data_IF_674982893966
#
_entry.id   IF_674982893966
#
_cell.length_a   1.000
_cell.length_b   1.000
_cell.length_c   1.000
_cell.angle_alpha   90.00
_cell.angle_beta   90.00
_cell.angle_gamma   90.00
#
_symmetry.space_group_name_H-M   'P 1'
#
loop_
_entity.id
_entity.type
_entity.pdbx_description
1 polymer ?
#
# COMPACT_ATOMS: atom_id res chain seq x y z
N UNK A 1 37.92 23.82 1.74
CA UNK A 1 36.75 24.08 2.39
C UNK A 1 36.05 23.03 0.59
N UNK A 2 36.58 23.43 -0.59
CA UNK A 2 35.59 23.34 -2.05
C UNK A 2 35.48 21.82 -2.27
N UNK A 3 36.60 21.00 -1.48
CA UNK A 3 35.64 19.48 -1.85
C UNK A 3 34.71 18.79 -0.59
N UNK A 4 34.64 19.71 0.42
CA UNK A 4 33.22 18.99 1.65
C UNK A 4 31.79 19.94 0.59
N UNK A 5 31.88 21.15 0.32
CA UNK A 5 30.72 21.26 -0.67
C UNK A 5 30.10 21.00 -1.45
N UNK A 6 30.98 19.69 -1.95
CA UNK A 6 30.75 19.47 -3.58
C UNK A 6 30.55 17.70 -3.04
N UNK A 7 30.76 17.55 -2.08
CA UNK A 7 30.22 16.08 -1.45
C UNK A 7 28.58 16.08 -0.91
N UNK A 8 28.66 17.53 -0.33
CA UNK A 8 27.27 17.72 0.57
C UNK A 8 26.12 18.18 -0.70
N UNK A 9 27.19 18.44 -1.89
CA UNK A 9 25.91 18.86 -2.60
C UNK A 9 25.65 17.76 -3.50
N UNK A 10 26.76 16.78 -3.50
CA UNK A 10 26.01 15.46 -4.52
C UNK A 10 25.41 14.57 -3.67
N UNK A 11 25.24 14.81 -1.76
CA UNK A 11 24.28 13.92 -1.39
C UNK A 11 23.19 14.21 -1.37
N UNK A 12 22.95 15.79 -1.38
CA UNK A 12 21.59 16.50 -1.43
C UNK A 12 21.21 16.17 -2.72
N UNK A 13 21.59 15.94 -3.46
CA UNK A 13 20.90 15.54 -5.38
C UNK A 13 20.43 14.16 -5.20
N UNK A 14 21.47 13.09 -4.56
CA UNK A 14 21.06 11.90 -4.47
C UNK A 14 20.07 11.38 -3.23
N UNK A 15 19.70 12.32 -2.53
CA UNK A 15 19.19 12.19 -1.47
C UNK A 15 17.34 12.62 -1.97
N UNK A 16 17.32 13.37 -3.21
CA UNK A 16 16.39 13.96 -3.43
C UNK A 16 15.87 13.07 -5.01
N UNK A 17 16.39 12.36 -5.43
CA UNK A 17 16.03 11.60 -6.50
C UNK A 17 15.05 10.88 -6.30
N UNK A 18 13.19 10.86 -7.26
CA UNK A 18 12.28 10.19 -6.47
C UNK A 18 12.82 8.92 -6.90
N UNK A 19 12.36 8.03 -5.89
CA UNK A 19 12.56 6.65 -6.96
C UNK A 19 11.51 6.49 -8.24
N UNK A 20 12.33 6.01 -9.30
CA UNK A 20 11.71 6.03 -10.34
C UNK A 20 10.45 5.54 -10.06
N UNK A 21 9.71 6.49 -10.97
CA UNK A 21 7.97 6.17 -10.86
C UNK A 21 8.15 4.54 -11.45
N UNK A 22 7.99 3.25 -11.11
CA UNK A 22 8.04 2.00 -11.66
C UNK A 22 6.80 1.93 -12.02
N UNK A 23 6.87 1.74 -13.34
CA UNK A 23 5.34 0.98 -14.54
C UNK A 23 4.75 0.42 -13.62
N UNK A 24 3.42 0.96 -13.17
CA UNK A 24 2.42 0.36 -12.09
C UNK A 24 1.96 -0.97 -12.72
N UNK A 25 2.34 -1.60 -14.75
CA UNK A 25 2.07 -2.54 -15.28
C UNK A 25 2.97 -3.97 -14.73
N UNK A 26 3.84 -3.54 -14.26
CA UNK A 26 5.05 -4.66 -13.95
C UNK A 26 4.86 -4.57 -12.24
N UNK A 27 3.97 -4.69 -11.55
CA UNK A 27 3.51 -4.53 -10.36
C UNK A 27 2.23 -5.34 -10.05
N UNK A 28 1.53 -5.48 -11.32
CA UNK A 28 0.12 -6.41 -11.09
C UNK A 28 0.82 -7.64 -11.00
N UNK A 29 -0.32 -8.62 -10.09
CA UNK A 29 0.08 -9.86 -10.19
C UNK A 29 0.12 -10.39 -8.94
N UNK A 30 0.12 -11.34 -8.66
CA UNK A 30 0.24 -12.03 -6.80
C UNK A 30 1.23 -11.57 -6.11
N UNK A 31 1.02 -11.55 -4.96
CA UNK A 31 1.53 -10.53 -3.66
C UNK A 31 0.65 -11.05 -2.20
N UNK A 32 1.85 -11.38 -1.69
CA UNK A 32 1.82 -12.11 -0.52
C UNK A 32 1.54 -11.44 0.91
N UNK A 33 1.00 -10.86 1.94
CA UNK A 33 1.09 -10.11 3.12
C UNK A 33 2.45 -10.95 3.90
N UNK A 34 3.41 -9.83 3.84
CA UNK A 34 4.19 -10.87 5.12
C UNK A 34 4.23 -10.29 6.85
N UNK A 35 4.33 -8.85 6.11
CA UNK A 35 3.70 -8.35 7.78
C UNK A 35 2.90 -6.74 7.20
N UNK A 36 2.32 -6.49 8.25
CA UNK A 36 0.88 -5.29 8.42
C UNK A 36 1.40 -4.66 10.01
N UNK A 37 1.56 -3.35 9.79
CA UNK A 37 2.26 -2.27 11.00
C UNK A 37 1.10 -1.42 11.04
N UNK A 38 0.24 -0.97 12.28
CA UNK A 38 -0.72 0.25 12.71
C UNK A 38 -0.36 0.59 13.77
N UNK A 39 -1.07 2.02 13.66
CA UNK A 39 -1.39 2.75 14.51
C UNK A 39 -2.17 2.46 15.59
N UNK A 40 -3.51 1.50 15.05
CA UNK A 40 -4.43 1.07 16.24
C UNK A 40 -4.28 -0.55 15.75
N UNK A 41 -3.55 -1.46 16.65
CA UNK A 41 -3.49 -2.57 16.85
C UNK A 41 -4.70 -3.73 16.66
N UNK A 42 -5.79 -3.15 17.34
CA UNK A 42 -7.63 -3.68 17.07
C UNK A 42 -7.42 -3.51 15.90
N UNK A 43 -7.26 -3.03 15.10
CA UNK A 43 -7.40 -3.05 13.35
C UNK A 43 -6.96 -4.26 12.46
N UNK A 44 -5.83 -4.55 13.24
CA UNK A 44 -5.27 -5.94 12.57
C UNK A 44 -4.97 -6.92 13.86
N UNK A 45 -5.83 -6.80 14.30
CA UNK A 45 -5.68 -7.95 15.31
C UNK A 45 -6.36 -9.20 15.02
N UNK A 46 -6.31 -10.51 15.63
CA UNK A 46 -7.24 -11.15 15.32
C UNK A 46 -8.67 -11.43 14.96
N UNK A 47 -9.10 -11.61 14.35
CA UNK A 47 -10.74 -11.44 13.19
C UNK A 47 -10.85 -10.12 13.30
N UNK A 48 -10.06 -9.15 12.79
CA UNK A 48 -10.34 -7.55 12.66
C UNK A 48 -10.56 -7.26 11.19
N UNK A 49 -10.87 -6.64 10.32
CA UNK A 49 -11.09 -6.34 8.95
C UNK A 49 -9.36 -6.71 8.17
N UNK A 50 -8.45 -5.82 8.88
CA UNK A 50 -7.56 -5.38 8.24
C UNK A 50 -6.36 -6.50 8.85
N UNK A 51 -6.85 -7.35 9.17
CA UNK A 51 -5.58 -8.91 9.20
C UNK A 51 -5.64 -9.14 7.38
N UNK A 52 -5.52 -8.61 6.56
CA UNK A 52 -5.41 -9.00 5.31
C UNK A 52 -4.41 -9.76 4.86
N UNK A 53 -4.81 -10.96 4.31
CA UNK A 53 -3.63 -11.80 3.42
C UNK A 53 -4.02 -11.59 1.85
N UNK A 54 -3.31 -11.03 1.32
CA UNK A 54 -3.06 -10.35 -0.03
C UNK A 54 -3.09 -11.46 -1.33
N UNK A 55 -3.73 -11.75 -2.33
CA UNK A 55 -3.71 -12.59 -3.07
C UNK A 55 -3.06 -12.29 -4.40
N UNK A 56 -3.92 -11.18 -4.87
CA UNK A 56 -3.67 -10.21 -5.84
C UNK A 56 -3.71 -8.85 -5.98
N UNK A 57 -2.74 -7.87 -6.69
CA UNK A 57 -3.44 -6.71 -7.01
C UNK A 57 -3.46 -6.44 -8.55
N UNK A 58 -3.49 -6.06 -9.49
CA UNK A 58 -3.64 -5.71 -10.35
C UNK A 58 -4.27 -4.14 -10.78
N UNK A 59 -3.23 -3.62 -11.30
CA UNK A 59 -3.21 -1.88 -11.56
C UNK A 59 -3.39 -1.99 -13.56
N UNK A 60 -4.49 -0.85 -13.45
CA UNK A 60 -5.04 -0.84 -14.77
C UNK A 60 -5.03 0.61 -14.93
N UNK A 61 -4.19 1.32 -15.91
CA UNK A 61 -3.88 2.90 -15.90
C UNK A 61 -4.53 3.66 -16.88
N UNK A 62 -4.62 2.62 -17.72
CA UNK A 62 -6.07 2.95 -18.62
C UNK A 62 -7.43 3.51 -18.17
N UNK A 63 -7.96 2.47 -17.14
CA UNK A 63 -8.87 2.78 -16.61
C UNK A 63 -9.20 3.52 -15.16
N UNK A 64 -7.95 3.91 -14.78
CA UNK A 64 -7.43 4.72 -13.21
C UNK A 64 -8.08 3.57 -12.28
N UNK A 65 -7.98 2.53 -12.64
CA UNK A 65 -8.35 1.39 -11.43
C UNK A 65 -7.20 0.46 -11.14
N UNK A 66 -7.63 -0.13 -9.62
CA UNK A 66 -6.99 -1.35 -9.01
C UNK A 66 -7.76 -2.33 -8.69
N UNK A 67 -7.43 -3.33 -8.73
CA UNK A 67 -8.25 -4.42 -8.30
C UNK A 67 -6.78 -5.10 -7.19
N UNK A 68 -8.24 -5.39 -6.23
CA UNK A 68 -7.46 -5.61 -5.08
C UNK A 68 -7.71 -7.46 -4.58
N UNK A 69 -7.33 -8.53 -4.67
CA UNK A 69 -8.01 -9.90 -4.03
C UNK A 69 -7.36 -9.91 -3.01
N UNK A 70 -7.81 -10.36 -1.87
CA UNK A 70 -7.72 -10.80 -0.34
C UNK A 70 -7.90 -11.57 0.14
N UNK A 71 -7.83 -12.32 1.45
CA UNK A 71 -8.67 -13.10 2.22
C UNK A 71 -8.40 -12.12 3.88
N UNK A 72 -9.82 -12.04 4.15
CA UNK A 72 -9.32 -11.17 5.94
C UNK A 72 -10.24 -12.14 6.59
N UNK A 73 -10.09 -12.28 8.00
CA UNK A 73 -10.60 -13.28 8.92
C UNK A 73 -11.87 -11.81 9.38
N UNK A 74 -13.29 -12.01 9.44
CA UNK A 74 -14.13 -11.13 9.75
C UNK A 74 -15.10 -12.22 10.61
N UNK A 75 -14.98 -11.94 12.03
CA UNK A 75 -15.92 -12.59 13.04
C UNK A 75 -15.71 -14.29 13.10
N UNK A 76 -14.02 -14.45 12.52
CA UNK A 76 -13.90 -16.10 12.55
C UNK A 76 -13.84 -16.54 11.45
N UNK A 77 -14.15 -16.02 10.44
CA UNK A 77 -14.10 -16.53 9.36
C UNK A 77 -13.14 -15.79 8.20
N UNK A 78 -13.10 -16.75 7.55
CA UNK A 78 -12.22 -16.40 6.41
C UNK A 78 -12.53 -16.02 5.31
N UNK A 79 -12.80 -14.90 4.61
CA UNK A 79 -13.70 -14.20 3.44
C UNK A 79 -13.00 -14.07 2.70
N UNK A 80 -13.12 -14.23 1.22
CA UNK A 80 -12.42 -13.56 0.11
C UNK A 80 -13.11 -12.29 -0.65
N UNK A 81 -12.64 -11.37 -0.33
CA UNK A 81 -12.46 -9.94 -0.68
C UNK A 81 -11.94 -9.79 -2.16
N UNK A 82 -12.79 -9.32 -3.21
CA UNK A 82 -12.98 -8.44 -4.56
C UNK A 82 -12.63 -7.21 -4.19
N UNK A 83 -12.03 -6.41 -4.10
CA UNK A 83 -12.43 -4.58 -4.06
C UNK A 83 -11.87 -4.07 -5.21
N UNK A 84 -12.26 -3.34 -5.73
CA UNK A 84 -12.04 -2.12 -7.17
C UNK A 84 -12.07 -0.59 -6.33
N UNK A 85 -10.51 -0.70 -6.23
CA UNK A 85 -10.53 0.81 -6.36
C UNK A 85 -10.11 2.08 -7.36
N UNK A 86 -10.07 3.22 -7.13
CA UNK A 86 -9.77 3.95 -7.88
C UNK A 86 -8.38 5.01 -8.23
N UNK A 87 -7.46 5.24 -8.98
CA UNK A 87 -6.31 5.44 -8.69
C UNK A 87 -6.71 7.23 -8.73
N UNK A 88 -6.18 7.76 -8.10
CA UNK A 88 -5.78 9.49 -7.76
C UNK A 88 -4.42 9.72 -8.19
N UNK A 89 -4.21 11.41 -8.29
CA UNK A 89 -2.80 11.56 -8.59
C UNK A 89 -1.80 10.41 -8.14
N UNK A 90 -0.57 10.53 -8.95
CA UNK A 90 0.45 9.63 -8.67
C UNK A 90 0.37 8.26 -8.03
N UNK A 91 0.47 7.45 -7.61
CA UNK A 91 0.54 6.57 -6.63
C UNK A 91 -0.30 6.10 -5.89
N UNK A 92 -1.40 6.93 -5.37
CA UNK A 92 -2.27 7.00 -4.40
C UNK A 92 -3.76 6.50 -5.25
N UNK A 93 -4.97 5.55 -4.27
CA UNK A 93 -5.75 4.83 -4.78
C UNK A 93 -6.74 5.31 -3.56
N UNK A 94 -7.94 5.08 -3.87
CA UNK A 94 -8.93 5.05 -3.17
C UNK A 94 -9.66 4.13 -3.40
N UNK A 95 -10.10 2.96 -2.09
CA UNK A 95 -11.01 2.14 -1.79
C UNK A 95 -11.74 1.82 -0.70
N UNK A 96 -12.85 1.37 -0.89
CA UNK A 96 -14.23 1.40 0.32
C UNK A 96 -14.01 -0.13 0.51
N UNK A 97 -13.79 -0.02 1.97
CA UNK A 97 -13.62 -1.27 2.81
C UNK A 97 -13.28 -0.83 4.52
N UNK A 98 -14.67 -1.70 5.00
CA UNK A 98 -14.73 -1.33 5.89
C UNK A 98 -14.03 0.59 6.53
N UNK A 99 -15.08 1.16 5.77
CA UNK A 99 -14.70 2.58 5.55
C UNK A 99 -13.83 3.10 4.50
N UNK A 100 -13.40 4.30 4.80
CA UNK A 100 -12.77 4.72 3.29
C UNK A 100 -11.13 4.47 3.49
N UNK A 101 -10.77 3.85 2.69
CA UNK A 101 -9.27 3.97 2.86
C UNK A 101 -8.51 4.44 1.61
N UNK A 102 -7.90 4.97 2.06
CA UNK A 102 -6.68 5.99 0.60
C UNK A 102 -5.13 4.64 0.99
N UNK A 103 -4.98 4.32 -0.25
CA UNK A 103 -3.18 4.01 0.17
C UNK A 103 -2.06 4.33 -0.71
N UNK A 104 -1.53 4.26 -0.97
CA UNK A 104 -0.19 4.90 -1.41
C UNK A 104 0.72 3.90 -2.08
N UNK A 105 1.41 3.42 -2.68
CA UNK A 105 2.16 2.55 -2.90
C UNK A 105 3.70 3.56 -2.82
N UNK A 106 3.94 3.44 -1.53
CA UNK A 106 5.22 3.73 -0.88
C UNK A 106 6.90 3.10 -1.63
N UNK A 107 6.82 2.09 -1.89
CA UNK A 107 8.24 1.25 -2.50
C UNK A 107 7.72 0.21 -3.56
N UNK A 108 8.12 0.51 -4.51
CA UNK A 108 7.79 -0.56 -5.33
C UNK A 108 9.34 -1.71 -5.84
N UNK A 109 9.32 -2.93 -5.96
CA UNK A 109 10.18 -4.06 -6.56
C UNK A 109 9.96 -5.12 -7.52
N UNK A 110 10.51 -5.76 -7.91
CA UNK A 110 9.85 -7.39 -8.91
C UNK A 110 9.55 -7.80 -7.67
N UNK A 111 10.21 -8.09 -6.32
CA UNK A 111 10.06 -8.82 -5.24
C UNK A 111 9.36 -8.45 -3.88
N UNK A 112 9.36 -7.23 -4.17
CA UNK A 112 8.87 -6.29 -2.65
C UNK A 112 7.98 -5.13 -3.00
N UNK A 113 6.91 -4.81 -1.87
CA UNK A 113 5.63 -3.92 -2.34
C UNK A 113 5.66 -3.53 -0.87
N UNK A 114 5.67 -1.73 -0.87
CA UNK A 114 5.46 -1.49 0.12
C UNK A 114 4.31 -0.14 0.01
N UNK A 115 3.11 -0.57 0.96
CA UNK A 115 2.08 0.26 0.78
C UNK A 115 1.80 0.94 2.10
N UNK A 116 1.27 2.53 1.98
CA UNK A 116 0.58 2.92 3.17
C UNK A 116 -1.04 3.24 2.74
N UNK A 117 -0.94 2.61 4.30
CA UNK A 117 -2.76 3.24 4.38
C UNK A 117 -3.25 3.73 5.00
N UNK A 118 -4.04 4.74 4.85
CA UNK A 118 -5.03 5.80 6.01
C UNK A 118 -6.41 5.37 5.64
N UNK A 119 -7.25 4.38 6.57
CA UNK A 119 -8.35 4.28 6.80
C UNK A 119 -9.32 5.48 7.61
N UNK A 120 -10.39 5.70 7.20
CA UNK A 120 -11.35 6.24 8.00
C UNK A 120 -12.52 5.57 7.98
N UNK A 121 -13.34 4.71 9.35
CA UNK A 121 -14.05 4.16 9.23
C UNK A 121 -15.24 4.54 8.94
N UNK A 122 -16.28 4.36 9.58
CA UNK A 122 -17.77 4.97 9.58
C UNK A 122 -18.03 5.63 10.79
N UNK A 123 -16.98 5.46 12.16
CA UNK A 123 -17.25 6.33 12.77
C UNK A 123 -16.51 7.88 13.15
N UNK A 124 -15.86 7.59 11.99
CA UNK A 124 -14.81 8.49 11.59
C UNK A 124 -13.40 8.76 12.11
N UNK A 125 -13.28 7.44 12.76
CA UNK A 125 -12.19 6.74 13.51
C UNK A 125 -10.72 6.52 12.37
N UNK A 126 -9.43 7.59 12.55
CA UNK A 126 -8.53 7.12 11.77
C UNK A 126 -7.49 6.12 11.57
N UNK A 127 -6.77 5.26 11.08
CA UNK A 127 -5.98 4.50 11.37
C UNK A 127 -5.06 4.90 10.38
N UNK A 128 -3.61 4.84 10.40
CA UNK A 128 -2.62 4.25 9.76
C UNK A 128 -1.66 3.22 9.91
N UNK A 129 -1.78 2.72 8.44
CA UNK A 129 -1.31 1.48 8.33
C UNK A 129 -0.12 1.22 7.83
N UNK A 130 0.80 0.24 7.50
CA UNK A 130 1.69 0.41 6.10
C UNK A 130 2.15 -1.59 6.30
N UNK A 131 1.86 -1.97 5.04
CA UNK A 131 1.99 -3.35 4.90
C UNK A 131 3.10 -3.43 3.55
N UNK A 132 4.01 -4.27 4.42
CA UNK A 132 4.95 -5.01 3.35
C UNK A 132 4.27 -6.49 2.58
N UNK A 133 4.47 -6.62 1.15
CA UNK A 133 3.84 -7.53 0.67
C UNK A 133 5.20 -8.09 -0.16
N UNK A 134 5.25 -9.58 -0.58
CA UNK A 134 6.38 -10.56 -1.45
C UNK A 134 5.55 -10.87 -2.39
N UNK A 135 6.78 -11.48 -3.26
CA UNK A 135 6.05 -12.15 -4.20
C UNK A 135 7.22 -13.47 -3.97
#
# INVERSE_FOLDING_TARGET
MKSLLLSLVLGLVCAQEPQPEQDPFELSGKWITSYIGSSDLEKIGENAPFQVFMRSIEFDDKESKVYLNFFSKENGICEEFSLIGTKQEGNTYDVNYAGNNKFVVSYASETALIISNINVDEEGDKTIMTGLLGK
#
